data_IF_909454122538
#
_entry.id   IF_909454122538
#
_cell.length_a   1.000
_cell.length_b   1.000
_cell.length_c   1.000
_cell.angle_alpha   90.00
_cell.angle_beta   90.00
_cell.angle_gamma   90.00
#
_symmetry.space_group_name_H-M   'P 1'
#
loop_
_entity.id
_entity.type
_entity.pdbx_description
1 polymer ?
#
# COMPACT_ATOMS: atom_id res chain seq x y z
N UNK A 1 -4.46 -10.43 24.50
CA UNK A 1 -4.70 -9.30 23.66
C UNK A 1 -3.69 -9.40 22.14
N UNK A 2 -5.05 -9.53 21.20
CA UNK A 2 -4.10 -9.82 19.78
C UNK A 2 -3.24 -8.90 19.25
N UNK A 3 -1.87 -8.99 18.87
CA UNK A 3 -1.19 -8.28 18.64
C UNK A 3 -1.82 -7.62 17.30
N UNK A 4 -2.40 -6.26 17.83
CA UNK A 4 -2.73 -5.26 16.45
C UNK A 4 -1.91 -4.39 15.81
N UNK A 5 -0.70 -4.97 15.59
CA UNK A 5 0.64 -4.72 15.20
C UNK A 5 0.44 -4.93 13.96
N UNK A 6 0.20 -4.19 12.29
CA UNK A 6 0.03 -4.38 11.13
C UNK A 6 1.50 -5.29 10.68
N UNK A 7 0.76 -6.38 9.22
CA UNK A 7 2.03 -6.91 8.72
C UNK A 7 2.40 -6.54 7.91
N UNK A 8 4.15 -6.63 7.98
CA UNK A 8 4.48 -5.25 7.04
C UNK A 8 4.93 -6.10 5.40
N UNK A 9 4.35 -5.97 4.53
CA UNK A 9 4.51 -6.57 3.10
C UNK A 9 5.05 -5.75 2.15
N UNK A 10 6.57 -6.29 1.27
CA UNK A 10 6.67 -5.64 0.27
C UNK A 10 6.22 -6.30 -1.03
N UNK A 11 5.79 -5.75 -2.01
CA UNK A 11 5.23 -6.38 -3.36
C UNK A 11 6.69 -6.14 -3.99
N UNK A 12 7.34 -7.08 -4.52
CA UNK A 12 8.39 -7.10 -5.28
C UNK A 12 8.39 -8.19 -6.58
N UNK A 13 8.90 -7.95 -7.44
CA UNK A 13 9.01 -9.04 -8.71
C UNK A 13 10.11 -9.96 -8.02
N UNK A 14 10.54 -11.17 -8.44
CA UNK A 14 11.24 -11.88 -8.05
C UNK A 14 12.82 -11.83 -8.82
N UNK A 15 13.05 -11.31 -9.50
CA UNK A 15 13.45 -10.60 -10.24
C UNK A 15 14.45 -9.92 -10.34
N UNK A 16 13.79 -8.81 -9.61
CA UNK A 16 14.17 -7.31 -8.82
C UNK A 16 15.19 -7.78 -7.92
N UNK A 17 16.21 -8.30 -8.09
CA UNK A 17 17.16 -8.50 -6.71
C UNK A 17 17.75 -7.43 -6.39
N UNK A 18 18.72 -6.37 -7.17
CA UNK A 18 18.89 -5.46 -6.49
C UNK A 18 17.97 -4.43 -5.52
N UNK A 19 16.71 -4.32 -6.31
CA UNK A 19 15.38 -3.83 -5.37
C UNK A 19 15.20 -4.35 -4.24
N UNK A 20 15.22 -5.10 -3.74
CA UNK A 20 14.90 -6.50 -3.16
C UNK A 20 16.27 -6.17 -1.72
N UNK A 21 17.50 -6.05 -2.34
CA UNK A 21 18.32 -5.73 -2.10
C UNK A 21 18.47 -4.58 -0.98
N UNK A 22 17.85 -3.44 -1.41
CA UNK A 22 18.23 -2.33 -0.79
C UNK A 22 16.46 -2.29 -0.18
N UNK A 23 15.73 -2.81 -0.38
CA UNK A 23 14.79 -2.89 0.68
C UNK A 23 14.98 -3.10 2.11
N UNK A 24 16.13 -4.70 1.97
CA UNK A 24 16.70 -5.63 2.72
C UNK A 24 17.66 -4.40 3.59
N UNK A 25 18.48 -3.57 3.18
CA UNK A 25 19.07 -2.69 3.57
C UNK A 25 18.23 -1.76 4.66
N UNK A 26 17.15 -1.29 4.12
CA UNK A 26 16.38 -0.38 4.56
C UNK A 26 15.80 -0.65 5.95
N UNK A 27 15.31 -2.05 5.79
CA UNK A 27 14.60 -2.92 6.78
C UNK A 27 15.31 -3.60 8.19
N UNK A 28 17.03 -3.42 8.02
CA UNK A 28 18.09 -4.03 8.84
C UNK A 28 18.12 -3.09 9.96
N UNK A 29 18.19 -1.71 9.50
CA UNK A 29 18.38 -0.52 10.69
C UNK A 29 16.62 -0.11 11.64
N UNK A 30 15.75 -0.75 10.75
CA UNK A 30 14.23 -0.50 11.48
C UNK A 30 14.27 -1.16 12.35
N UNK A 31 15.06 -2.19 12.59
CA UNK A 31 14.46 -3.36 13.61
C UNK A 31 12.93 -4.13 13.56
N UNK A 32 12.32 -3.93 12.64
CA UNK A 32 11.03 -4.45 12.32
C UNK A 32 11.22 -5.45 11.32
N UNK A 33 10.44 -6.73 11.22
CA UNK A 33 10.04 -7.60 10.21
C UNK A 33 9.25 -7.27 9.34
N UNK A 34 9.35 -7.89 8.23
CA UNK A 34 8.70 -7.70 6.61
C UNK A 34 8.98 -9.07 5.92
N UNK A 35 7.93 -9.29 5.00
CA UNK A 35 7.61 -10.35 4.07
C UNK A 35 7.96 -9.48 2.71
N UNK A 36 8.25 -10.31 1.54
CA UNK A 36 8.09 -9.76 0.43
C UNK A 36 7.22 -10.76 -0.31
N UNK A 37 5.99 -9.85 -0.60
CA UNK A 37 5.01 -10.74 -1.81
C UNK A 37 5.71 -10.70 -3.00
N UNK A 38 5.56 -11.63 -3.73
CA UNK A 38 6.49 -12.13 -5.24
C UNK A 38 5.23 -11.98 -6.09
N UNK A 39 5.62 -10.32 -7.02
CA UNK A 39 4.95 -9.59 -7.53
C UNK A 39 4.02 -10.66 -8.57
N UNK A 40 2.78 -9.75 -9.56
CA UNK A 40 2.59 -10.69 -10.71
C UNK A 40 3.54 -9.63 -11.91
N UNK A 41 4.12 -10.56 -12.97
CA UNK A 41 4.82 -10.13 -13.84
C UNK A 41 3.83 -10.15 -14.77
N UNK A 42 3.56 -8.82 -15.64
CA UNK A 42 2.94 -8.98 -16.40
C UNK A 42 3.07 -8.71 -17.85
N UNK A 43 4.54 -9.27 -17.89
CA UNK A 43 4.80 -9.68 -19.57
C UNK A 43 4.60 -11.16 -19.40
N UNK A 44 3.88 -12.04 -17.73
CA UNK A 44 3.61 -13.46 -18.25
C UNK A 44 2.21 -13.69 -18.43
N UNK A 45 1.36 -12.73 -18.25
CA UNK A 45 0.20 -12.65 -18.24
C UNK A 45 -0.22 -13.18 -16.87
N UNK A 46 -1.56 -13.18 -16.84
CA UNK A 46 -2.37 -13.47 -15.56
C UNK A 46 -4.05 -13.73 -15.49
N UNK A 47 -4.84 -14.65 -14.44
CA UNK A 47 -6.15 -14.60 -14.99
C UNK A 47 -7.07 -13.34 -14.24
N UNK A 48 -6.37 -12.58 -13.30
CA UNK A 48 -6.85 -11.01 -13.25
C UNK A 48 -6.93 -9.84 -13.76
N UNK A 49 -5.89 -9.97 -15.14
CA UNK A 49 -6.00 -9.44 -15.87
C UNK A 49 -7.27 -9.41 -16.86
N UNK A 50 -8.49 -9.91 -17.15
CA UNK A 50 -9.11 -10.41 -17.84
C UNK A 50 -10.62 -8.91 -16.53
N UNK A 51 -10.02 -8.98 -15.63
CA UNK A 51 -11.21 -8.02 -14.36
C UNK A 51 -10.70 -6.73 -14.30
N UNK A 52 -9.82 -6.34 -15.21
CA UNK A 52 -9.10 -4.88 -15.24
C UNK A 52 -10.04 -3.85 -16.58
N UNK A 53 -11.01 -3.54 -16.05
CA UNK A 53 -11.42 -2.57 -16.82
C UNK A 53 -10.99 -1.65 -17.45
N UNK A 54 -10.79 -1.79 -18.93
CA UNK A 54 -9.31 -0.35 -19.71
C UNK A 54 -10.55 0.71 -20.14
N UNK A 55 -12.01 0.30 -20.29
CA UNK A 55 -12.64 1.97 -20.17
C UNK A 55 -12.93 2.87 -19.38
N UNK A 56 -13.07 1.78 -17.77
CA UNK A 56 -13.26 2.63 -16.51
C UNK A 56 -11.86 3.51 -16.21
N UNK A 57 -10.81 2.51 -16.47
CA UNK A 57 -9.45 2.89 -16.40
C UNK A 57 -9.39 4.49 -17.54
N UNK A 58 -9.54 4.55 -18.32
CA UNK A 58 -9.33 5.72 -19.36
C UNK A 58 -10.49 6.80 -19.43
N UNK A 59 -11.78 6.01 -18.74
CA UNK A 59 -12.15 7.70 -18.20
C UNK A 59 -12.06 8.71 -16.98
N UNK A 60 -10.93 7.69 -16.15
CA UNK A 60 -10.27 8.30 -14.77
C UNK A 60 -8.81 9.22 -15.48
N UNK A 61 -8.88 9.06 -16.90
CA UNK A 61 -7.62 9.91 -17.31
C UNK A 61 -6.59 9.33 -17.09
N UNK A 62 -6.51 7.63 -16.79
CA UNK A 62 -5.52 6.49 -17.24
C UNK A 62 -5.09 6.13 -18.35
N UNK A 63 -3.49 6.66 -18.87
CA UNK A 63 -2.64 6.53 -19.71
C UNK A 63 -2.61 4.74 -20.47
N UNK A 64 -2.38 4.40 -21.38
CA UNK A 64 -2.49 3.62 -21.86
C UNK A 64 -1.88 2.43 -21.20
N UNK A 65 -2.56 1.34 -21.20
CA UNK A 65 -2.19 0.03 -20.07
C UNK A 65 -1.08 -0.47 -20.97
N UNK A 66 0.44 -0.68 -19.75
CA UNK A 66 1.29 -1.72 -19.47
C UNK A 66 1.18 -3.30 -19.44
N UNK A 67 1.50 -3.91 -19.74
CA UNK A 67 2.06 -4.85 -18.61
C UNK A 67 2.85 -4.64 -17.81
N UNK A 68 3.48 -4.15 -17.20
CA UNK A 68 3.13 -3.60 -15.87
C UNK A 68 2.39 -2.66 -15.24
N UNK A 69 1.27 -1.78 -15.67
CA UNK A 69 0.24 -1.11 -14.71
C UNK A 69 -0.34 -2.69 -14.78
N UNK A 70 -0.87 -3.86 -15.47
CA UNK A 70 -1.63 -4.99 -15.09
C UNK A 70 -0.75 -5.78 -13.93
N UNK A 71 0.37 -5.63 -13.88
CA UNK A 71 1.01 -6.53 -13.10
C UNK A 71 0.91 -6.39 -11.80
N UNK A 72 0.90 -4.52 -11.65
CA UNK A 72 1.17 -4.11 -10.73
C UNK A 72 -0.65 -4.00 -10.04
N UNK A 73 -1.64 -3.86 -11.23
CA UNK A 73 -2.93 -4.04 -10.22
C UNK A 73 -3.11 -5.48 -9.20
N UNK A 74 -2.72 -6.83 -10.50
CA UNK A 74 -3.03 -8.07 -9.83
C UNK A 74 -2.47 -7.94 -8.83
N UNK A 75 -1.19 -7.87 -8.65
CA UNK A 75 -0.10 -7.72 -7.61
C UNK A 75 -1.12 -6.80 -5.92
N UNK A 76 -1.50 -5.54 -6.40
CA UNK A 76 -2.26 -5.23 -5.13
C UNK A 76 -3.38 -6.31 -4.68
N UNK A 77 -4.11 -6.31 -5.72
CA UNK A 77 -5.25 -7.30 -5.46
C UNK A 77 -5.13 -8.75 -5.04
N UNK A 78 -4.27 -9.25 -4.97
CA UNK A 78 -3.91 -10.54 -4.21
C UNK A 78 -3.41 -10.10 -3.11
N UNK A 79 -2.98 -9.09 -2.96
CA UNK A 79 -2.49 -8.65 -1.42
C UNK A 79 -3.87 -8.35 -0.36
N UNK A 80 -4.40 -7.54 -1.37
CA UNK A 80 -5.99 -7.24 -0.35
C UNK A 80 -6.70 -8.40 -0.35
N UNK A 81 -6.66 -9.38 -1.13
CA UNK A 81 -7.05 -10.82 -0.78
C UNK A 81 -6.92 -11.18 0.54
N UNK A 82 -5.29 -11.63 0.60
CA UNK A 82 -4.88 -11.88 1.37
C UNK A 82 -5.23 -11.12 2.45
N UNK A 83 -5.19 -9.82 3.02
CA UNK A 83 -5.73 -9.06 4.15
C UNK A 83 -7.15 -9.29 4.45
N UNK A 84 -7.56 -9.61 3.75
CA UNK A 84 -9.27 -9.58 4.00
C UNK A 84 -9.80 -10.81 4.91
N UNK A 85 -8.37 -12.43 4.00
CA UNK A 85 -8.79 -13.53 4.43
C UNK A 85 -8.12 -14.03 5.61
N UNK A 86 -7.00 -13.18 6.04
CA UNK A 86 -6.11 -12.80 7.25
C UNK A 86 -6.73 -12.44 8.10
N UNK A 87 -7.72 -11.56 7.95
CA UNK A 87 -8.42 -10.70 8.84
C UNK A 87 -7.46 -9.66 9.62
N UNK A 88 -6.25 -9.32 9.24
CA UNK A 88 -5.25 -8.73 9.62
C UNK A 88 -4.69 -7.48 9.05
N UNK A 89 -4.32 -6.19 10.20
CA UNK A 89 -4.23 -5.03 9.03
C UNK A 89 -2.58 -4.89 8.33
N UNK A 90 -2.71 -4.58 7.15
CA UNK A 90 -1.21 -5.04 6.31
C UNK A 90 -0.44 -3.09 6.28
N UNK A 91 0.61 -3.49 6.03
CA UNK A 91 1.61 -1.78 5.76
C UNK A 91 1.99 -2.83 4.33
N UNK A 92 1.79 -2.56 3.13
CA UNK A 92 2.06 -2.55 1.92
C UNK A 92 3.18 -1.87 1.39
N UNK A 93 3.81 -2.24 1.07
CA UNK A 93 5.20 -1.34 0.41
C UNK A 93 5.65 -1.42 -1.57
N UNK A 94 5.78 -0.79 -1.94
CA UNK A 94 6.29 -1.51 -3.33
C UNK A 94 8.19 -1.49 -2.95
N UNK A 95 8.79 -2.38 -3.91
CA UNK A 95 10.19 -2.08 -4.02
C UNK A 95 10.96 -1.64 -4.23
N UNK A 96 10.19 0.00 -4.42
CA UNK A 96 11.15 0.91 -4.64
C UNK A 96 10.72 2.18 -3.75
N UNK A 97 10.13 1.77 -2.84
CA UNK A 97 9.83 2.57 -1.55
C UNK A 97 11.14 3.41 -1.04
N UNK A 98 11.06 4.12 -0.55
CA UNK A 98 12.34 5.20 0.25
C UNK A 98 11.63 5.27 1.57
N UNK A 99 12.27 4.49 2.72
CA UNK A 99 11.34 4.32 4.45
C UNK A 99 12.55 5.49 4.99
N UNK A 100 11.29 6.50 5.39
CA UNK A 100 12.16 7.47 6.19
C UNK A 100 11.52 7.33 8.05
N UNK A 101 12.74 6.63 8.45
CA UNK A 101 12.89 5.64 9.69
C UNK A 101 12.26 6.11 10.67
N UNK A 102 12.26 7.06 11.20
CA UNK A 102 11.86 8.10 12.30
C UNK A 102 10.28 8.10 12.34
N UNK A 103 9.71 8.39 10.69
CA UNK A 103 8.69 8.90 10.01
C UNK A 103 7.76 7.63 10.52
N UNK A 104 8.17 6.26 9.73
CA UNK A 104 7.66 5.28 9.29
C UNK A 104 7.34 4.71 10.50
N UNK A 105 8.81 4.51 12.30
CA UNK A 105 8.54 4.12 13.51
C UNK A 105 7.69 4.47 14.41
N UNK A 106 7.19 5.92 13.82
CA UNK A 106 6.25 6.93 14.93
C UNK A 106 4.55 6.23 13.96
N UNK A 107 4.79 5.99 13.17
CA UNK A 107 3.71 5.47 12.28
C UNK A 107 3.12 4.01 12.94
N UNK A 108 4.03 3.40 12.84
CA UNK A 108 3.96 2.07 13.29
C UNK A 108 3.62 2.54 15.11
N UNK A 109 4.12 3.01 15.90
CA UNK A 109 3.71 3.58 17.05
C UNK A 109 2.24 3.25 17.30
N UNK A 110 1.66 4.23 16.24
CA UNK A 110 0.31 4.81 16.69
C UNK A 110 -0.67 3.67 15.89
N UNK A 111 -0.10 2.98 14.92
CA UNK A 111 -1.09 2.24 13.79
C UNK A 111 -2.18 1.60 15.20
N UNK A 112 -1.96 0.19 16.05
CA UNK A 112 -3.03 0.68 17.14
C UNK A 112 -3.98 1.01 18.02
N UNK A 113 -3.38 2.17 17.89
CA UNK A 113 -4.81 3.38 17.88
C UNK A 113 -5.37 4.24 16.88
N UNK A 114 -5.23 4.14 15.70
CA UNK A 114 -6.16 4.60 14.90
C UNK A 114 -7.56 4.20 14.97
N UNK A 115 -8.34 4.65 14.89
CA UNK A 115 -9.91 4.53 14.89
C UNK A 115 -10.20 3.51 13.86
N UNK A 116 -11.02 2.95 14.11
CA UNK A 116 -11.65 1.98 12.97
C UNK A 116 -12.39 2.18 11.93
N UNK A 117 -12.76 3.73 11.66
CA UNK A 117 -12.77 4.37 10.89
C UNK A 117 -12.07 4.84 9.75
N UNK A 118 -10.97 5.03 10.16
CA UNK A 118 -9.64 4.91 9.34
C UNK A 118 -9.14 3.80 8.93
N UNK A 119 -9.94 3.28 7.79
CA UNK A 119 -9.62 1.81 7.17
C UNK A 119 -8.17 1.25 6.28
N UNK A 120 -8.15 2.61 5.44
CA UNK A 120 -6.25 3.07 4.69
C UNK A 120 -6.15 4.55 4.68
N UNK A 121 -4.90 4.36 4.77
CA UNK A 121 -3.27 5.31 5.31
C UNK A 121 -2.69 5.26 4.22
N UNK A 122 -2.76 6.12 3.04
CA UNK A 122 -1.17 6.08 2.43
C UNK A 122 -0.17 6.74 3.12
N UNK A 123 0.77 6.46 3.24
CA UNK A 123 1.92 6.39 4.14
C UNK A 123 3.01 6.94 3.21
N UNK A 124 2.41 7.98 2.31
CA UNK A 124 3.83 9.01 1.66
C UNK A 124 3.14 10.25 1.51
N UNK A 125 3.88 11.75 1.11
CA UNK A 125 3.64 12.74 0.77
C UNK A 125 3.40 13.53 -0.27
N UNK A 126 2.48 14.02 -0.47
CA UNK A 126 1.98 14.58 -1.54
C UNK A 126 2.16 16.25 -1.83
N UNK A 127 3.44 16.07 -2.87
CA UNK A 127 4.21 17.28 -3.36
C UNK A 127 3.17 18.75 -3.45
N UNK A 128 2.03 17.91 -3.34
CA UNK A 128 0.72 18.89 -4.27
C UNK A 128 0.34 19.85 -2.95
N UNK A 129 1.19 21.16 -2.38
CA UNK A 129 0.89 22.23 -1.81
C UNK A 129 -0.51 22.40 -1.53
N UNK A 130 -1.51 22.29 -2.59
CA UNK A 130 -2.88 22.85 -2.32
C UNK A 130 -3.92 22.19 -2.29
N UNK A 131 -3.83 20.96 -1.57
CA UNK A 131 -5.00 19.81 -1.75
C UNK A 131 -5.73 20.18 -0.10
N UNK A 132 -7.28 20.70 -0.64
CA UNK A 132 -7.74 20.78 0.78
C UNK A 132 -7.60 19.33 1.59
N UNK A 133 -7.23 19.26 2.90
CA UNK A 133 -7.11 18.19 3.51
C UNK A 133 -8.10 18.41 5.12
N UNK A 134 -8.50 17.66 5.24
CA UNK A 134 -9.16 17.36 7.09
C UNK A 134 -8.49 16.60 7.91
N UNK A 135 -7.95 17.48 8.57
CA UNK A 135 -6.98 16.37 10.17
C UNK A 135 -8.53 15.59 10.64
N UNK A 136 -7.67 14.44 10.35
CA UNK A 136 -8.92 12.90 10.93
C UNK A 136 -8.14 12.29 12.33
N UNK A 137 -6.96 12.49 12.40
CA UNK A 137 -6.31 11.94 13.14
C UNK A 137 -4.73 12.43 13.73
N UNK A 138 -4.60 12.54 15.17
CA UNK A 138 -3.16 13.21 15.55
C UNK A 138 -3.08 12.91 17.12
N UNK A 139 -1.87 12.13 16.93
CA UNK A 139 -1.31 11.25 17.86
C UNK A 139 0.15 11.20 18.02
N UNK A 140 1.15 11.42 19.30
CA UNK A 140 2.70 10.98 19.04
C UNK A 140 3.20 11.65 17.55
N UNK A 141 3.04 12.87 17.29
CA UNK A 141 3.13 13.39 16.08
C UNK A 141 3.01 13.01 14.82
N UNK A 142 2.51 12.06 14.41
CA UNK A 142 1.52 11.38 13.43
C UNK A 142 0.45 12.36 13.40
N UNK A 143 0.32 12.96 11.82
CA UNK A 143 -1.24 13.18 12.04
C UNK A 143 -1.51 12.82 10.62
N UNK A 144 -3.08 12.23 10.51
CA UNK A 144 -3.69 11.58 9.17
C UNK A 144 -4.75 12.75 8.74
N UNK A 145 -4.72 13.04 7.46
CA UNK A 145 -5.81 13.95 6.97
C UNK A 145 -6.40 13.06 5.97
N UNK A 146 -7.49 13.21 5.74
CA UNK A 146 -8.83 13.15 4.76
C UNK A 146 -8.26 14.12 3.50
N UNK A 147 -8.39 13.67 2.27
CA UNK A 147 -7.85 14.52 1.10
C UNK A 147 -9.50 14.57 0.70
N UNK A 148 -9.94 15.86 0.28
CA UNK A 148 -10.96 16.32 -0.34
C UNK A 148 -10.76 15.36 -2.13
N UNK A 149 -9.41 15.41 -2.63
CA UNK A 149 -9.63 15.11 -3.87
C UNK A 149 -8.62 13.84 -3.96
N UNK A 150 -8.81 13.06 -4.79
CA UNK A 150 -8.10 11.86 -4.62
C UNK A 150 -6.64 12.00 -5.27
N UNK A 151 -5.64 11.44 -4.11
CA UNK A 151 -4.52 11.50 -4.99
C UNK A 151 -3.93 9.82 -5.29
N UNK A 152 -3.34 9.80 -6.63
CA UNK A 152 -2.53 8.55 -7.24
C UNK A 152 -1.49 8.51 -6.18
N UNK A 153 -1.23 6.84 -6.32
CA UNK A 153 0.15 6.24 -5.71
C UNK A 153 -0.24 5.06 -5.04
N UNK A 154 0.39 3.88 -4.98
CA UNK A 154 0.11 3.12 -4.49
C UNK A 154 1.71 2.62 -3.72
N UNK A 155 2.88 3.41 -3.69
CA UNK A 155 3.92 3.23 -3.26
C UNK A 155 4.13 2.44 -2.01
N UNK A 156 3.48 3.44 -1.04
CA UNK A 156 2.96 2.72 0.80
C UNK A 156 1.72 3.16 0.79
N UNK A 157 1.11 2.13 1.87
CA UNK A 157 0.05 2.21 2.26
C UNK A 157 -0.15 1.41 3.60
N UNK A 158 -1.05 1.54 4.74
CA UNK A 158 -2.16 0.91 5.32
C UNK A 158 -3.05 0.51 5.30
N UNK A 159 -3.16 -0.82 5.38
CA UNK A 159 -5.23 -1.46 4.85
C UNK A 159 -5.04 -1.86 5.78
N UNK A 160 -7.03 -1.75 6.14
CA UNK A 160 -7.67 -2.73 7.33
C UNK A 160 -8.13 -3.28 6.48
N UNK A 161 -8.70 -5.18 7.07
CA UNK A 161 -9.73 -6.10 6.14
C UNK A 161 -10.72 -5.60 5.99
N UNK A 162 -11.32 -4.57 6.16
CA UNK A 162 -12.65 -4.03 5.59
C UNK A 162 -12.45 -2.76 4.55
N UNK A 163 -11.40 -2.18 4.57
CA UNK A 163 -10.79 -1.47 3.34
C UNK A 163 -10.66 -2.47 2.20
N UNK A 164 -9.83 -3.59 2.24
CA UNK A 164 -9.41 -4.82 1.25
C UNK A 164 -10.84 -5.24 0.66
N UNK A 165 -11.92 -5.42 1.68
CA UNK A 165 -13.20 -6.00 1.43
C UNK A 165 -13.56 -5.25 0.07
N UNK A 166 -13.55 -3.91 0.70
CA UNK A 166 -14.28 -2.80 -0.45
C UNK A 166 -13.33 -2.90 -1.41
N UNK A 167 -12.47 -2.46 -1.43
CA UNK A 167 -11.39 -2.81 -3.04
C UNK A 167 -11.80 -3.77 -3.70
N UNK A 168 -11.94 -5.29 -3.01
CA UNK A 168 -11.88 -6.64 -3.56
C UNK A 168 -13.32 -6.01 -4.60
N UNK A 169 -14.52 -5.20 -4.30
CA UNK A 169 -15.65 -5.36 -4.65
C UNK A 169 -16.14 -4.35 -6.62
N UNK A 170 -14.68 -4.02 -6.17
CA UNK A 170 -14.78 -2.44 -7.62
C UNK A 170 -13.46 -3.11 -8.31
#
# INVERSE_FOLDING_TARGET
>A
MMNDQPEIIVISLLRAVERREAIKAQFSHLGVGFHFFDAVDGKKGHELFSRFDARKAKRIGEIPLTAGHLGCYASHYLVWQRCSESNKPLIVLEDYAQIFEESFLRFLSVCPALPETIECVRLFDSRSRNTERLRVFDQNGVTVCKFLRGHKSATGYFLRPSAARKFLQY
#
